data_IF_616521807044
#
_entry.id   IF_616521807044
#
_cell.length_a   1.000
_cell.length_b   1.000
_cell.length_c   1.000
_cell.angle_alpha   90.00
_cell.angle_beta   90.00
_cell.angle_gamma   90.00
#
_symmetry.space_group_name_H-M   'P 1'
#
loop_
_entity.id
_entity.type
_entity.pdbx_description
1 polymer ?
#
# COMPACT_ATOMS: atom_id res chain seq x y z
N UNK A 1 -31.70 77.68 -105.49
CA UNK A 1 -31.26 78.09 -104.09
C UNK A 1 -32.09 77.33 -103.44
N UNK A 2 -31.18 76.56 -102.22
CA UNK A 2 -30.05 76.07 -101.61
C UNK A 2 -29.75 74.88 -101.26
N UNK A 3 -28.03 74.29 -101.44
CA UNK A 3 -28.01 73.14 -101.14
C UNK A 3 -27.34 73.05 -99.60
N UNK A 4 -26.93 71.85 -98.96
CA UNK A 4 -27.11 71.14 -97.56
C UNK A 4 -26.18 71.76 -96.64
N UNK A 5 -26.27 70.90 -95.72
CA UNK A 5 -25.64 70.51 -94.64
C UNK A 5 -26.15 69.46 -93.22
N UNK A 6 -25.68 68.63 -92.31
CA UNK A 6 -24.66 68.01 -92.11
C UNK A 6 -24.76 66.77 -91.07
N UNK A 7 -23.92 65.75 -91.01
CA UNK A 7 -23.85 65.19 -89.82
C UNK A 7 -24.00 65.68 -88.33
N UNK A 8 -24.38 64.86 -87.60
CA UNK A 8 -23.56 64.85 -85.99
C UNK A 8 -24.12 63.26 -85.79
N UNK A 9 -22.70 62.05 -85.62
CA UNK A 9 -22.98 61.32 -85.05
C UNK A 9 -22.13 62.16 -83.37
N UNK A 10 -22.93 61.19 -82.26
CA UNK A 10 -22.74 61.48 -80.91
C UNK A 10 -22.67 60.45 -80.40
N UNK A 11 -21.70 59.15 -79.90
CA UNK A 11 -21.55 58.11 -79.14
C UNK A 11 -21.80 58.42 -77.92
N UNK A 12 -22.77 57.27 -77.62
CA UNK A 12 -22.92 56.87 -76.11
C UNK A 12 -22.54 55.54 -76.02
N UNK A 13 -20.83 55.53 -75.64
CA UNK A 13 -20.37 54.01 -75.52
C UNK A 13 -19.47 54.45 -74.80
N UNK A 14 -20.05 54.97 -73.14
CA UNK A 14 -19.00 55.15 -71.73
C UNK A 14 -19.90 55.72 -70.59
N UNK A 15 -20.14 54.70 -70.11
CA UNK A 15 -20.78 54.70 -68.65
C UNK A 15 -21.06 53.12 -68.06
N UNK A 16 -20.11 52.51 -68.09
CA UNK A 16 -19.66 51.48 -67.30
C UNK A 16 -18.40 51.41 -66.65
N UNK A 17 -17.69 52.90 -66.62
CA UNK A 17 -16.21 52.87 -66.39
C UNK A 17 -16.21 54.05 -65.15
N UNK A 18 -16.80 53.52 -63.75
CA UNK A 18 -16.03 54.34 -62.47
C UNK A 18 -16.56 53.81 -61.37
N UNK A 19 -17.13 52.45 -61.08
CA UNK A 19 -17.26 52.15 -59.41
C UNK A 19 -16.73 51.10 -59.22
N UNK A 20 -15.68 50.52 -59.12
CA UNK A 20 -15.34 49.48 -58.75
C UNK A 20 -13.51 49.16 -58.75
N UNK A 21 -12.88 50.13 -57.73
CA UNK A 21 -11.50 50.67 -58.07
C UNK A 21 -11.83 50.30 -55.75
N UNK A 22 -11.13 49.25 -55.33
CA UNK A 22 -11.43 48.87 -53.58
C UNK A 22 -11.05 48.01 -52.77
N UNK A 23 -12.47 46.92 -53.69
CA UNK A 23 -12.38 45.67 -52.64
C UNK A 23 -11.69 44.73 -53.50
N UNK A 24 -10.43 44.08 -52.85
CA UNK A 24 -9.90 42.90 -53.53
C UNK A 24 -10.93 41.78 -53.38
N UNK A 25 -12.20 41.46 -53.82
CA UNK A 25 -12.62 40.38 -54.28
C UNK A 25 -12.01 39.26 -54.19
N UNK A 26 -11.72 38.52 -53.47
CA UNK A 26 -11.60 36.79 -54.52
C UNK A 26 -12.05 36.79 -55.71
N UNK A 27 -11.28 36.69 -56.81
CA UNK A 27 -11.15 36.55 -58.40
C UNK A 27 -11.55 34.85 -58.52
N UNK A 28 -12.87 34.65 -57.68
CA UNK A 28 -13.47 33.55 -57.79
C UNK A 28 -14.22 33.59 -59.56
N UNK A 29 -13.97 33.23 -60.65
CA UNK A 29 -14.53 33.63 -61.74
C UNK A 29 -16.48 33.06 -61.91
N UNK A 30 -17.28 33.76 -61.75
CA UNK A 30 -18.54 33.23 -62.02
C UNK A 30 -18.74 32.66 -63.19
N UNK A 31 -18.74 31.39 -63.32
CA UNK A 31 -19.23 30.49 -64.05
C UNK A 31 -20.66 30.39 -64.55
N UNK A 32 -21.20 31.50 -64.87
CA UNK A 32 -22.57 31.52 -65.32
C UNK A 32 -23.05 30.04 -66.53
N UNK A 33 -23.22 29.23 -66.50
CA UNK A 33 -23.96 28.69 -67.51
C UNK A 33 -24.60 29.26 -69.07
N UNK A 34 -24.49 29.22 -70.05
CA UNK A 34 -24.83 30.05 -70.86
C UNK A 34 -26.31 30.57 -70.53
N UNK A 35 -26.66 31.47 -70.34
CA UNK A 35 -28.03 32.14 -70.33
C UNK A 35 -28.58 33.31 -71.19
N UNK A 36 -29.69 32.78 -71.50
CA UNK A 36 -30.22 33.73 -72.89
C UNK A 36 -31.03 34.44 -72.10
N UNK A 37 -30.63 35.70 -73.24
CA UNK A 37 -31.97 37.25 -73.51
C UNK A 37 -33.53 36.21 -73.04
N UNK A 38 -34.01 36.95 -71.53
CA UNK A 38 -35.23 36.63 -71.13
C UNK A 38 -34.91 35.29 -70.21
N UNK A 39 -33.92 34.64 -69.94
CA UNK A 39 -34.13 34.31 -68.47
C UNK A 39 -33.92 34.98 -67.38
N UNK A 40 -34.60 34.20 -66.41
CA UNK A 40 -34.74 35.00 -65.57
C UNK A 40 -34.11 33.96 -64.28
N UNK A 41 -32.71 34.94 -64.22
CA UNK A 41 -31.85 34.77 -63.50
C UNK A 41 -32.72 34.52 -61.56
N UNK A 42 -32.97 32.84 -60.96
CA UNK A 42 -33.68 33.05 -59.73
C UNK A 42 -32.36 33.03 -58.76
N UNK A 43 -32.22 33.51 -57.79
CA UNK A 43 -31.76 33.22 -56.53
C UNK A 43 -30.88 32.22 -56.15
N UNK A 44 -31.01 30.66 -56.04
CA UNK A 44 -31.09 29.23 -56.53
C UNK A 44 -30.26 29.09 -57.94
N UNK A 45 -29.92 29.68 -59.01
CA UNK A 45 -29.18 29.50 -59.88
C UNK A 45 -27.88 30.32 -59.75
N UNK A 46 -27.34 31.20 -58.60
CA UNK A 46 -26.06 31.62 -58.05
C UNK A 46 -25.27 30.54 -57.44
N UNK A 47 -24.53 30.38 -57.50
CA UNK A 47 -23.77 28.49 -56.72
C UNK A 47 -23.61 29.78 -55.93
N UNK A 48 -24.29 29.68 -54.36
CA UNK A 48 -23.89 31.00 -53.31
C UNK A 48 -22.73 29.97 -52.91
N UNK A 49 -21.03 30.51 -53.18
CA UNK A 49 -20.08 29.84 -52.21
C UNK A 49 -20.54 29.59 -50.76
N UNK A 50 -21.33 30.80 -49.86
CA UNK A 50 -21.49 30.72 -48.86
C UNK A 50 -22.09 29.39 -48.43
N UNK A 51 -23.01 29.04 -49.02
CA UNK A 51 -23.96 28.02 -49.01
C UNK A 51 -23.25 26.61 -48.86
N UNK A 52 -22.19 26.44 -49.70
CA UNK A 52 -21.26 25.00 -50.06
C UNK A 52 -19.99 25.53 -48.81
N UNK A 53 -19.41 26.48 -48.58
CA UNK A 53 -18.68 26.62 -47.11
C UNK A 53 -20.10 26.73 -45.91
N UNK A 54 -21.33 27.00 -46.10
CA UNK A 54 -21.64 26.50 -44.84
C UNK A 54 -21.66 25.00 -44.79
N UNK A 55 -21.83 24.00 -45.64
CA UNK A 55 -22.36 22.67 -45.92
C UNK A 55 -20.55 22.40 -45.14
N UNK A 56 -19.61 22.87 -45.92
CA UNK A 56 -18.36 22.16 -45.73
C UNK A 56 -17.73 22.58 -44.03
N UNK A 57 -18.12 23.75 -43.57
CA UNK A 57 -17.86 23.87 -42.06
C UNK A 57 -19.28 22.98 -41.24
N UNK A 58 -20.29 22.88 -41.41
CA UNK A 58 -21.17 21.91 -40.75
C UNK A 58 -21.36 20.67 -40.92
N UNK A 59 -20.34 19.60 -41.85
CA UNK A 59 -20.19 19.01 -42.39
C UNK A 59 -19.85 18.34 -41.69
N UNK A 60 -18.76 18.77 -40.65
CA UNK A 60 -17.33 18.06 -40.04
C UNK A 60 -16.02 19.06 -40.60
N UNK A 61 -15.10 19.66 -39.73
CA UNK A 61 -14.01 19.60 -40.12
C UNK A 61 -13.03 18.19 -40.09
N UNK A 62 -13.17 17.81 -40.97
CA UNK A 62 -12.11 16.33 -41.06
C UNK A 62 -10.66 16.75 -41.13
N UNK A 63 -10.33 15.85 -40.29
CA UNK A 63 -8.70 16.07 -40.12
C UNK A 63 -7.72 16.62 -41.81
N UNK A 64 -8.32 15.93 -42.66
CA UNK A 64 -7.90 16.49 -44.10
C UNK A 64 -7.41 17.90 -44.42
N UNK A 65 -8.40 18.71 -43.93
CA UNK A 65 -8.61 19.94 -44.15
C UNK A 65 -8.49 20.59 -42.90
N UNK A 66 -7.18 20.10 -41.50
CA UNK A 66 -6.63 21.15 -40.78
C UNK A 66 -4.66 20.88 -42.03
N UNK A 67 -4.75 21.92 -41.73
CA UNK A 67 -2.99 21.94 -42.17
C UNK A 67 -2.02 21.63 -41.09
N UNK A 68 -0.94 20.58 -41.32
CA UNK A 68 -0.54 20.04 -40.58
C UNK A 68 0.73 21.38 -39.77
N UNK A 69 1.03 22.22 -40.09
CA UNK A 69 1.09 23.16 -39.34
C UNK A 69 0.58 24.47 -39.26
N UNK A 70 -0.69 24.36 -39.09
CA UNK A 70 -2.13 24.97 -38.41
C UNK A 70 -2.02 25.08 -37.03
N UNK A 71 -1.61 26.06 -36.49
CA UNK A 71 -1.68 26.60 -34.82
C UNK A 71 -2.91 26.55 -34.36
N UNK A 72 -4.08 25.76 -34.57
CA UNK A 72 -4.84 25.62 -34.13
C UNK A 72 -4.65 25.47 -32.24
N UNK A 73 -5.57 26.67 -31.81
CA UNK A 73 -5.15 26.80 -30.10
C UNK A 73 -5.77 25.81 -29.67
N UNK A 74 -5.64 25.18 -29.08
CA UNK A 74 -6.67 23.51 -28.50
C UNK A 74 -7.70 25.05 -27.62
N UNK A 75 -7.97 25.68 -27.25
CA UNK A 75 -8.95 26.87 -26.96
C UNK A 75 -10.19 26.91 -27.63
N UNK A 76 -9.88 26.17 -29.23
CA UNK A 76 -10.95 26.54 -30.13
C UNK A 76 -11.76 25.41 -30.40
N UNK A 77 -11.22 24.23 -29.90
CA UNK A 77 -11.95 22.79 -29.93
C UNK A 77 -13.08 22.65 -29.04
N UNK A 78 -14.14 22.72 -29.38
CA UNK A 78 -14.99 22.18 -27.99
C UNK A 78 -15.79 21.14 -28.55
N UNK A 79 -14.66 19.99 -27.01
CA UNK A 79 -15.30 18.64 -27.73
C UNK A 79 -16.89 18.00 -27.32
N UNK A 80 -17.64 17.67 -27.89
CA UNK A 80 -19.15 17.44 -27.85
C UNK A 80 -19.44 16.19 -27.46
N UNK A 81 -19.10 16.31 -25.88
CA UNK A 81 -19.48 15.24 -25.13
C UNK A 81 -17.99 14.43 -25.05
N UNK A 82 -17.59 13.92 -23.94
CA UNK A 82 -16.67 12.80 -23.32
C UNK A 82 -15.66 13.81 -23.20
N UNK A 83 -14.76 13.81 -21.99
CA UNK A 83 -13.82 15.27 -21.82
C UNK A 83 -12.72 14.35 -22.56
N UNK A 84 -11.47 15.27 -23.13
CA UNK A 84 -10.52 14.93 -23.59
C UNK A 84 -9.30 14.31 -23.10
N UNK A 85 -8.96 12.85 -23.15
CA UNK A 85 -8.36 12.24 -22.25
C UNK A 85 -7.51 12.40 -22.05
N UNK A 86 -6.75 12.81 -20.64
CA UNK A 86 -5.44 13.21 -20.32
C UNK A 86 -4.94 11.88 -20.61
N UNK A 87 -4.49 11.19 -21.62
CA UNK A 87 -3.99 9.75 -21.78
C UNK A 87 -2.67 9.87 -21.94
N UNK A 88 -1.74 9.90 -20.73
CA UNK A 88 -0.60 10.30 -21.47
C UNK A 88 0.47 9.17 -22.41
N UNK A 89 0.84 9.76 -23.18
CA UNK A 89 1.42 8.88 -24.44
C UNK A 89 0.37 8.87 -25.48
N UNK A 90 0.58 8.70 -26.67
CA UNK A 90 0.00 8.31 -27.96
C UNK A 90 -1.05 6.94 -27.99
N UNK A 91 -0.72 6.69 -26.91
CA UNK A 91 -1.32 5.26 -27.16
C UNK A 91 -3.01 5.26 -25.96
N UNK A 92 -3.07 6.20 -25.03
CA UNK A 92 -4.09 6.16 -24.39
C UNK A 92 -4.26 5.13 -22.99
N UNK A 93 -3.00 4.59 -22.89
CA UNK A 93 -2.53 4.08 -21.72
C UNK A 93 -2.84 4.57 -20.61
N UNK A 94 -4.30 4.08 -19.42
CA UNK A 94 -4.81 4.95 -18.27
C UNK A 94 -3.01 5.19 -17.30
N UNK A 95 -2.99 6.42 -16.76
CA UNK A 95 -2.52 6.49 -15.43
C UNK A 95 -2.84 5.21 -14.43
N UNK A 96 -2.50 4.18 -14.49
CA UNK A 96 -2.47 3.36 -13.76
C UNK A 96 -2.08 3.44 -12.39
N UNK A 97 -2.72 3.95 -11.10
CA UNK A 97 -1.84 3.77 -10.20
C UNK A 97 -1.05 3.12 -9.92
N UNK A 98 0.60 3.40 -9.88
CA UNK A 98 0.90 2.17 -9.06
C UNK A 98 1.20 2.25 -8.13
N UNK A 99 1.17 0.43 -7.91
CA UNK A 99 1.01 0.07 -6.36
C UNK A 99 2.62 0.67 -6.00
N UNK A 100 2.16 0.84 -4.84
CA UNK A 100 3.87 0.99 -4.27
C UNK A 100 4.28 0.17 -3.83
N UNK A 101 5.84 0.15 -4.14
CA UNK A 101 6.58 -1.50 -2.91
C UNK A 101 6.28 -1.21 -1.89
N UNK A 102 6.56 -2.09 -0.60
CA UNK A 102 6.13 -2.26 0.79
C UNK A 102 4.34 -1.18 1.17
N UNK A 103 3.78 -0.52 0.44
CA UNK A 103 3.07 0.25 1.19
C UNK A 103 1.94 -0.50 2.11
N UNK A 104 2.17 0.40 3.02
CA UNK A 104 1.31 0.16 4.13
C UNK A 104 0.95 1.50 5.31
N UNK A 105 -0.42 1.85 4.84
CA UNK A 105 -0.38 3.24 5.95
C UNK A 105 -2.10 3.07 6.78
N UNK A 106 -1.97 3.00 7.70
CA UNK A 106 -3.75 3.19 8.76
C UNK A 106 -3.60 1.98 9.42
N UNK A 107 -3.24 1.46 8.63
CA UNK A 107 -3.42 -0.53 8.98
C UNK A 107 -2.82 -0.84 10.24
N UNK A 108 -4.08 -1.40 11.47
CA UNK A 108 -3.36 -1.19 12.66
C UNK A 108 -4.54 -2.34 13.07
N UNK A 109 -3.85 -3.26 14.04
CA UNK A 109 -4.17 -4.17 15.07
C UNK A 109 -4.47 -4.03 16.49
N UNK A 110 -5.66 -3.92 16.85
CA UNK A 110 -6.04 -4.06 18.47
C UNK A 110 -6.81 -5.19 18.68
N UNK A 111 -7.25 -5.51 20.41
CA UNK A 111 -7.91 -6.11 20.70
C UNK A 111 -9.33 -5.47 20.55
N UNK A 112 -10.16 -6.30 19.92
CA UNK A 112 -12.09 -6.20 20.07
C UNK A 112 -12.35 -5.31 21.47
N UNK A 113 -12.88 -4.77 21.62
CA UNK A 113 -14.11 -4.43 22.85
C UNK A 113 -15.04 -5.35 23.09
N UNK A 114 -15.43 -6.02 21.94
CA UNK A 114 -16.49 -6.68 22.34
C UNK A 114 -16.33 -8.26 22.78
N UNK A 115 -14.87 -8.69 22.14
CA UNK A 115 -14.66 -9.91 22.42
C UNK A 115 -13.02 -10.00 22.92
N UNK A 116 -12.44 -9.87 23.55
CA UNK A 116 -10.70 -9.40 23.74
C UNK A 116 -10.17 -11.09 23.62
N UNK A 117 -10.46 -11.79 23.85
CA UNK A 117 -10.70 -13.29 24.03
C UNK A 117 -10.20 -13.88 22.54
N UNK A 118 -11.27 -13.76 21.59
CA UNK A 118 -11.17 -14.43 20.16
C UNK A 118 -11.20 -13.06 18.90
N UNK A 119 -11.58 -12.07 19.12
CA UNK A 119 -11.61 -11.33 18.08
C UNK A 119 -10.49 -10.19 18.15
N UNK A 120 -10.00 -9.68 16.71
CA UNK A 120 -8.84 -8.27 16.86
C UNK A 120 -9.71 -7.15 15.73
N UNK A 121 -9.93 -5.77 16.25
CA UNK A 121 -9.80 -4.94 15.63
C UNK A 121 -8.74 -4.41 14.39
N UNK A 122 -9.47 -4.32 13.59
CA UNK A 122 -8.10 -4.17 12.31
C UNK A 122 -8.41 -2.56 11.92
N UNK A 123 -8.06 -1.93 11.85
CA UNK A 123 -8.53 0.09 11.31
C UNK A 123 -8.71 0.31 9.74
N UNK A 124 -8.64 1.28 10.06
CA UNK A 124 -9.30 1.73 8.46
C UNK A 124 -7.73 2.26 7.93
N UNK A 125 -7.23 1.78 6.30
CA UNK A 125 -6.49 1.87 6.23
C UNK A 125 -5.74 1.92 4.67
N UNK A 126 -4.96 1.83 4.03
CA UNK A 126 -4.46 1.01 3.19
C UNK A 126 -2.85 0.06 2.99
N UNK A 127 -2.87 -0.74 1.79
CA UNK A 127 -1.25 -1.67 1.90
C UNK A 127 -2.19 -1.80 0.39
N UNK A 128 -0.23 -2.21 -0.25
CA UNK A 128 -0.37 -3.10 -0.94
C UNK A 128 -0.35 -4.53 -1.08
N UNK A 129 -0.81 -5.71 -1.76
CA UNK A 129 -0.60 -7.11 -1.52
C UNK A 129 0.68 -7.42 -0.90
N UNK A 130 0.89 -8.79 -0.97
CA UNK A 130 1.85 -9.45 -0.81
C UNK A 130 2.74 -9.07 -1.79
N UNK A 131 2.34 -9.16 -3.28
CA UNK A 131 2.57 -8.97 -4.76
C UNK A 131 3.46 -7.65 -5.03
N UNK A 132 3.21 -6.74 -4.60
CA UNK A 132 3.14 -5.52 -5.08
C UNK A 132 2.55 -5.02 -6.28
N UNK A 133 1.57 -5.49 -6.14
CA UNK A 133 0.70 -5.41 -7.66
C UNK A 133 -0.59 -4.75 -7.29
N UNK A 134 -1.45 -5.16 -6.13
CA UNK A 134 -2.57 -4.55 -6.04
C UNK A 134 -3.06 -3.54 -4.81
N UNK A 135 -3.03 -2.48 -4.79
CA UNK A 135 -3.72 -1.69 -3.75
C UNK A 135 -4.98 -2.24 -3.05
N UNK A 136 -4.81 -2.86 -1.89
CA UNK A 136 -5.85 -2.75 -0.65
C UNK A 136 -6.65 -1.91 0.41
N UNK A 137 -7.82 -1.91 0.13
CA UNK A 137 -8.09 -0.53 1.26
C UNK A 137 -9.35 -0.87 2.06
N UNK A 138 -9.04 -0.58 3.29
CA UNK A 138 -9.93 -0.61 4.02
C UNK A 138 -10.85 0.32 4.49
N UNK A 139 -12.20 0.47 4.31
CA UNK A 139 -12.52 1.92 4.21
C UNK A 139 -13.52 1.89 5.39
N UNK A 140 -13.66 1.04 6.54
CA UNK A 140 -13.87 0.89 7.55
C UNK A 140 -13.58 -0.50 8.37
N UNK A 141 -13.27 -0.15 9.67
CA UNK A 141 -12.87 -1.14 11.06
C UNK A 141 -13.73 -2.37 10.83
N UNK A 142 -12.64 -3.13 9.93
CA UNK A 142 -12.61 -4.77 10.20
C UNK A 142 -12.67 -5.48 11.79
N UNK A 143 -13.94 -6.74 11.82
CA UNK A 143 -13.47 -7.34 13.11
C UNK A 143 -13.58 -8.51 12.61
N UNK A 144 -11.86 -9.13 13.29
CA UNK A 144 -11.94 -10.87 12.63
C UNK A 144 -11.92 -11.61 13.89
N UNK A 145 -12.10 -12.73 14.31
CA UNK A 145 -12.73 -13.43 15.11
C UNK A 145 -12.11 -14.93 14.74
N UNK A 146 -11.29 -15.00 15.68
CA UNK A 146 -10.29 -16.51 15.64
C UNK A 146 -10.81 -17.68 15.05
N UNK A 147 -11.84 -17.65 16.19
CA UNK A 147 -12.82 -18.67 16.60
C UNK A 147 -14.16 -18.81 15.15
N UNK A 148 -14.09 -18.18 14.30
CA UNK A 148 -15.23 -18.00 13.26
C UNK A 148 -14.66 -18.56 11.67
N UNK A 149 -15.37 -19.42 11.60
CA UNK A 149 -15.17 -19.61 9.43
C UNK A 149 -15.52 -18.54 8.79
N UNK A 150 -14.42 -18.41 7.71
CA UNK A 150 -14.24 -18.03 6.58
C UNK A 150 -14.06 -16.47 6.91
N UNK A 151 -14.34 -15.18 5.69
CA UNK A 151 -14.11 -13.91 5.76
C UNK A 151 -13.83 -13.40 7.06
N UNK A 152 -13.39 -12.21 7.88
CA UNK A 152 -13.19 -12.31 9.38
C UNK A 152 -12.74 -13.11 9.82
N UNK A 153 -12.29 -14.58 9.90
CA UNK A 153 -12.07 -15.52 10.65
C UNK A 153 -10.56 -16.48 10.26
N UNK A 154 -11.01 -17.45 10.26
CA UNK A 154 -10.06 -18.52 10.09
C UNK A 154 -10.18 -19.18 8.68
N UNK A 155 -9.75 -19.76 7.89
CA UNK A 155 -10.03 -21.13 7.25
C UNK A 155 -8.73 -22.03 7.38
N UNK A 156 -8.10 -22.75 8.12
CA UNK A 156 -7.54 -24.27 8.30
C UNK A 156 -7.55 -25.11 7.48
N UNK A 157 -7.42 -25.55 6.21
CA UNK A 157 -7.64 -27.19 5.32
C UNK A 157 -7.87 -27.85 6.37
N UNK A 158 -6.43 -28.24 7.08
CA UNK A 158 -6.34 -29.08 8.63
C UNK A 158 -6.94 -28.97 9.67
N UNK A 159 -7.69 -28.09 9.94
CA UNK A 159 -8.18 -27.69 11.44
C UNK A 159 -9.75 -27.87 10.99
N UNK A 160 -10.44 -29.31 11.30
CA UNK A 160 -11.46 -29.43 11.47
C UNK A 160 -12.77 -29.36 12.18
N UNK A 161 -12.53 -28.11 13.05
CA UNK A 161 -12.82 -28.50 14.24
C UNK A 161 -13.25 -26.60 14.77
N UNK A 162 -12.67 -25.59 13.61
CA UNK A 162 -12.76 -24.37 14.14
C UNK A 162 -12.14 -23.48 15.47
N UNK A 163 -11.00 -24.28 15.84
CA UNK A 163 -10.94 -23.41 16.97
C UNK A 163 -9.51 -23.18 17.19
N UNK A 164 -8.69 -21.69 17.76
CA UNK A 164 -7.61 -21.59 17.32
C UNK A 164 -7.15 -22.72 18.26
N UNK A 165 -5.83 -22.96 17.73
CA UNK A 165 -4.77 -24.03 18.71
C UNK A 165 -3.99 -23.49 19.70
N UNK A 166 -4.03 -23.87 21.23
CA UNK A 166 -3.50 -23.40 21.90
C UNK A 166 -1.85 -23.16 21.56
N UNK A 167 -1.07 -22.00 22.06
CA UNK A 167 -0.10 -21.79 22.11
C UNK A 167 0.91 -21.19 20.67
N UNK A 168 -0.21 -20.80 20.05
CA UNK A 168 0.46 -20.95 18.51
C UNK A 168 0.61 -19.44 17.84
N UNK A 169 1.43 -19.38 16.86
CA UNK A 169 1.20 -18.26 16.13
C UNK A 169 0.04 -18.04 14.92
N UNK A 170 -0.54 -16.78 14.90
CA UNK A 170 -1.09 -16.57 13.16
C UNK A 170 -0.78 -15.34 13.40
N UNK A 171 -0.60 -15.14 11.68
CA UNK A 171 -0.36 -13.97 11.04
C UNK A 171 -2.03 -13.26 10.78
N UNK A 172 -1.85 -12.02 11.04
CA UNK A 172 -3.13 -11.29 10.79
C UNK A 172 -3.22 -10.25 9.33
N UNK A 173 -3.80 -10.72 8.60
CA UNK A 173 -4.25 -10.23 7.20
C UNK A 173 -5.38 -9.48 6.82
N UNK A 174 -5.07 -8.55 6.05
CA UNK A 174 -6.24 -8.19 4.57
C UNK A 174 -6.20 -8.90 4.01
N UNK A 175 -7.55 -9.56 3.55
CA UNK A 175 -7.75 -10.07 2.26
C UNK A 175 -8.81 -9.68 1.25
N UNK A 176 -8.55 -9.72 -0.16
CA UNK A 176 -9.58 -9.29 -1.09
C UNK A 176 -9.54 -10.08 -1.48
N UNK A 177 -10.98 -10.64 -2.31
CA UNK A 177 -11.64 -11.48 -3.43
C UNK A 177 -10.83 -10.80 -4.70
N UNK A 178 -10.09 -11.34 -5.89
CA UNK A 178 -9.32 -11.48 -6.95
C UNK A 178 -10.15 -10.93 -7.58
N UNK A 179 -11.57 -10.56 -7.92
CA UNK A 179 -11.95 -9.28 -8.46
C UNK A 179 -12.59 -7.75 -7.91
N UNK A 180 -11.96 -8.02 -6.66
CA UNK A 180 -11.86 -6.13 -6.06
C UNK A 180 -13.15 -5.92 -5.32
N UNK A 181 -14.49 -7.03 -5.62
CA UNK A 181 -15.39 -6.66 -4.83
C UNK A 181 -15.87 -6.84 -3.54
N UNK A 182 -15.11 -7.09 -2.68
CA UNK A 182 -15.01 -7.83 -1.21
C UNK A 182 -13.25 -7.55 -0.72
N UNK A 183 -13.75 -6.76 1.05
CA UNK A 183 -11.96 -7.45 1.39
C UNK A 183 -12.75 -7.01 2.69
N UNK A 184 -11.45 -7.98 3.70
CA UNK A 184 -12.08 -8.59 4.99
C UNK A 184 -10.55 -8.73 6.05
N UNK A 185 -10.83 -8.97 7.53
CA UNK A 185 -9.69 -9.73 8.24
C UNK A 185 -9.26 -10.75 8.09
N UNK A 186 -8.69 -11.50 8.41
CA UNK A 186 -8.20 -13.06 8.51
C UNK A 186 -7.14 -13.34 9.02
N UNK A 187 -7.41 -14.77 9.67
CA UNK A 187 -6.05 -15.48 9.87
C UNK A 187 -5.39 -16.39 9.52
N UNK A 188 -3.56 -16.55 9.59
CA UNK A 188 -3.25 -17.39 8.98
C UNK A 188 -2.42 -17.96 10.27
N UNK A 189 -2.37 -19.33 10.35
CA UNK A 189 -1.40 -19.86 11.23
C UNK A 189 -0.07 -19.78 10.59
N UNK A 190 1.11 -19.77 11.37
CA UNK A 190 2.25 -19.27 10.75
C UNK A 190 2.73 -20.83 10.72
N UNK A 191 3.96 -20.78 9.59
CA UNK A 191 4.47 -22.34 9.01
C UNK A 191 3.17 -22.95 8.35
N UNK A 192 2.15 -22.50 7.77
CA UNK A 192 1.16 -23.01 7.25
C UNK A 192 1.62 -22.61 5.84
N UNK A 193 0.89 -22.43 4.59
CA UNK A 193 0.88 -21.81 3.14
C UNK A 193 -0.76 -21.08 3.61
N UNK A 194 -0.29 -20.07 2.98
CA UNK A 194 -1.84 -18.51 2.56
C UNK A 194 -2.66 -19.81 2.06
N UNK A 195 -3.67 -20.06 2.95
CA UNK A 195 -5.13 -20.13 2.44
C UNK A 195 -5.95 -19.06 1.80
N UNK A 196 -6.33 -18.83 0.77
CA UNK A 196 -8.06 -17.80 0.67
C UNK A 196 -9.11 -18.24 1.60
N UNK A 197 -9.69 -17.39 1.95
CA UNK A 197 -10.92 -17.83 2.66
C UNK A 197 -12.14 -18.37 1.95
N UNK A 198 -13.14 -19.17 2.64
CA UNK A 198 -14.18 -19.64 1.67
C UNK A 198 -15.07 -18.44 0.67
N UNK A 199 -15.30 -18.99 -0.44
CA UNK A 199 -15.51 -17.87 -1.33
C UNK A 199 -14.30 -17.03 -1.93
N UNK A 200 -13.32 -17.05 -1.65
CA UNK A 200 -12.46 -16.16 -2.11
C UNK A 200 -11.02 -16.32 -3.09
N UNK A 201 -11.49 -17.36 -4.33
CA UNK A 201 -10.94 -17.60 -4.95
C UNK A 201 -9.55 -17.11 -5.44
N UNK A 202 -8.12 -17.27 -5.32
CA UNK A 202 -7.01 -16.54 -5.88
C UNK A 202 -7.35 -15.34 -5.30
N UNK A 203 -7.13 -15.12 -3.96
CA UNK A 203 -7.02 -13.42 -3.24
C UNK A 203 -6.10 -13.20 -3.16
N UNK A 204 -5.98 -11.60 -2.95
CA UNK A 204 -4.77 -10.79 -2.72
C UNK A 204 -4.81 -10.46 -0.80
N UNK A 205 -3.81 -10.56 -0.26
CA UNK A 205 -3.38 -10.43 0.80
C UNK A 205 -2.42 -9.49 1.29
N UNK A 206 -2.47 -9.02 2.45
CA UNK A 206 -1.22 -7.92 2.87
C UNK A 206 -1.63 -8.90 4.74
N UNK A 207 -0.38 -9.20 5.28
CA UNK A 207 0.23 -9.10 6.58
C UNK A 207 0.09 -7.73 6.95
N UNK A 208 -0.60 -7.73 8.20
CA UNK A 208 -0.57 -6.32 9.00
C UNK A 208 0.02 -6.40 10.52
N UNK A 209 0.12 -7.63 11.00
CA UNK A 209 0.42 -8.08 12.24
C UNK A 209 0.21 -9.51 12.56
N UNK A 210 0.48 -9.74 13.79
CA UNK A 210 0.89 -11.31 14.24
C UNK A 210 0.43 -11.19 16.05
N UNK A 211 -0.58 -12.34 15.82
CA UNK A 211 -1.26 -12.86 17.34
C UNK A 211 -0.65 -13.84 18.24
N UNK A 212 -0.87 -14.05 19.19
CA UNK A 212 -0.30 -15.14 19.77
C UNK A 212 -1.84 -15.83 20.71
N UNK A 213 -2.32 -17.36 20.56
CA UNK A 213 -2.68 -18.06 21.44
C UNK A 213 -2.08 -18.27 22.84
N UNK A 214 -2.66 -18.27 24.00
CA UNK A 214 -2.62 -18.75 25.68
C UNK A 214 -2.93 -20.38 24.74
N UNK A 215 -2.65 -20.63 26.31
CA UNK A 215 -2.85 -22.46 26.23
C UNK A 215 -4.33 -22.84 26.72
N UNK A 216 -5.36 -21.81 26.74
CA UNK A 216 -6.41 -21.93 26.70
C UNK A 216 -7.08 -21.52 25.20
N UNK A 217 -6.28 -21.07 24.24
CA UNK A 217 -6.74 -20.88 22.74
C UNK A 217 -7.24 -19.48 22.72
N UNK A 218 -7.21 -18.83 23.47
CA UNK A 218 -7.56 -17.04 23.34
C UNK A 218 -6.55 -16.74 23.06
N UNK A 219 -6.53 -15.50 22.55
CA UNK A 219 -5.82 -14.54 21.95
C UNK A 219 -5.37 -13.96 23.04
N UNK A 220 -3.76 -13.80 23.37
CA UNK A 220 -2.91 -12.96 24.50
C UNK A 220 -3.14 -11.63 24.22
N UNK A 221 -3.79 -10.84 24.81
CA UNK A 221 -3.91 -8.92 25.11
C UNK A 221 -2.79 -8.30 25.10
N UNK A 222 -2.81 -7.74 24.32
CA UNK A 222 -1.38 -6.57 23.91
C UNK A 222 -1.98 -5.29 23.44
N UNK A 223 -1.33 -3.94 23.58
CA UNK A 223 -1.05 -2.73 23.62
C UNK A 223 -0.21 -2.80 22.30
N UNK A 224 -0.46 -2.14 21.35
CA UNK A 224 0.61 -1.44 19.94
C UNK A 224 0.32 -0.41 19.99
N UNK A 225 1.43 0.48 19.92
CA UNK A 225 2.05 1.62 19.57
C UNK A 225 3.14 1.56 18.40
N UNK A 226 2.38 2.11 17.53
CA UNK A 226 2.91 1.74 15.82
C UNK A 226 3.54 0.55 15.32
N UNK A 227 4.93 0.12 15.59
CA UNK A 227 5.20 -1.45 15.54
C UNK A 227 5.88 -1.96 16.57
N UNK A 228 5.70 -1.40 17.65
CA UNK A 228 5.86 -1.90 18.68
C UNK A 228 4.36 -2.54 19.68
N UNK A 229 5.09 -3.84 19.78
CA UNK A 229 3.26 -5.02 20.78
C UNK A 229 3.87 -5.21 22.19
N UNK A 230 3.24 -4.13 22.93
CA UNK A 230 3.63 -4.67 24.14
C UNK A 230 2.54 -5.87 24.62
N UNK A 231 2.92 -6.99 25.35
CA UNK A 231 1.46 -8.20 26.92
C UNK A 231 1.16 -7.00 27.08
N UNK A 232 -0.14 -6.87 27.71
CA UNK A 232 -1.05 -6.65 28.92
C UNK A 232 -0.30 -7.08 30.02
N UNK A 233 -0.40 -8.68 29.87
CA UNK A 233 0.80 -9.58 30.82
C UNK A 233 1.91 -10.01 30.17
N UNK A 234 3.25 -9.63 30.74
CA UNK A 234 4.30 -10.28 30.33
C UNK A 234 4.22 -11.51 30.72
N UNK A 235 5.27 -12.43 29.85
CA UNK A 235 4.72 -13.79 30.01
C UNK A 235 6.11 -14.58 29.99
N UNK A 236 6.47 -15.50 31.74
CA UNK A 236 7.54 -16.05 31.75
C UNK A 236 8.04 -17.06 31.04
N UNK A 237 8.87 -16.83 29.71
CA UNK A 237 9.17 -17.72 29.27
C UNK A 237 10.45 -19.16 29.21
N UNK A 238 11.37 -18.33 30.05
CA UNK A 238 12.28 -19.44 30.69
C UNK A 238 12.49 -19.03 32.52
N UNK A 239 12.63 -19.96 32.64
CA UNK A 239 12.83 -20.16 34.03
C UNK A 239 13.94 -21.52 34.50
N UNK A 240 14.98 -21.00 34.64
CA UNK A 240 16.12 -22.08 34.28
C UNK A 240 16.83 -21.67 35.55
N UNK A 241 17.49 -22.87 36.36
CA UNK A 241 17.92 -23.11 37.71
C UNK A 241 18.91 -23.70 37.24
N UNK A 242 19.34 -24.35 36.50
CA UNK A 242 20.23 -25.10 35.54
C UNK A 242 21.18 -24.61 35.31
N UNK A 243 20.90 -23.34 34.81
CA UNK A 243 22.46 -22.72 33.94
C UNK A 243 23.96 -22.73 34.18
N UNK A 244 24.62 -23.01 33.32
CA UNK A 244 25.99 -23.58 33.36
C UNK A 244 26.69 -22.18 33.51
N UNK A 245 27.91 -21.81 34.22
CA UNK A 245 28.79 -20.63 34.17
C UNK A 245 29.22 -20.40 32.55
N UNK A 246 28.96 -19.45 32.13
CA UNK A 246 29.39 -18.78 30.33
C UNK A 246 29.09 -19.96 29.60
N UNK A 247 27.65 -20.67 29.79
CA UNK A 247 27.65 -21.49 28.30
C UNK A 247 25.85 -20.87 28.02
N UNK A 248 25.89 -20.82 26.26
CA UNK A 248 24.70 -20.39 26.02
C UNK A 248 23.98 -21.96 26.07
N UNK A 249 22.51 -21.34 26.15
CA UNK A 249 20.99 -22.45 26.66
C UNK A 249 20.10 -21.51 25.61
N UNK A 250 19.17 -22.21 25.14
CA UNK A 250 18.46 -22.08 23.92
C UNK A 250 17.01 -21.56 24.70
N UNK A 251 16.36 -20.59 24.49
CA UNK A 251 14.91 -20.50 25.13
C UNK A 251 14.08 -19.66 23.75
N UNK A 252 12.89 -20.54 23.88
CA UNK A 252 11.80 -19.88 23.04
C UNK A 252 11.04 -18.64 23.55
N UNK A 253 11.09 -17.46 22.64
CA UNK A 253 10.46 -16.63 23.58
C UNK A 253 8.59 -16.79 22.95
N UNK A 254 7.68 -15.82 23.77
CA UNK A 254 6.63 -14.91 22.87
C UNK A 254 6.71 -13.94 22.00
N UNK A 255 7.80 -14.12 20.84
CA UNK A 255 7.79 -13.25 20.17
C UNK A 255 7.12 -13.82 19.01
N UNK A 256 7.04 -13.25 17.97
CA UNK A 256 6.63 -14.07 16.64
C UNK A 256 8.18 -14.13 15.72
N UNK A 257 7.94 -15.20 15.19
CA UNK A 257 9.68 -15.42 14.24
C UNK A 257 10.09 -14.38 13.30
N UNK A 258 11.35 -14.79 13.58
CA UNK A 258 12.14 -13.27 13.11
C UNK A 258 11.85 -11.69 13.15
N UNK A 259 11.32 -11.91 14.57
CA UNK A 259 10.95 -10.00 14.85
C UNK A 259 11.92 -9.69 15.46
N UNK A 260 11.97 -8.57 16.57
CA UNK A 260 12.96 -8.12 17.52
C UNK A 260 11.76 -8.09 18.70
N UNK A 261 12.45 -9.10 20.57
CA UNK A 261 11.37 -9.18 20.96
C UNK A 261 12.19 -8.25 22.23
N UNK A 262 11.27 -7.73 23.01
CA UNK A 262 11.84 -6.85 24.33
C UNK A 262 11.49 -8.05 25.47
N UNK A 263 12.86 -8.35 26.05
CA UNK A 263 12.58 -9.14 27.41
C UNK A 263 13.26 -8.58 28.57
N UNK A 264 13.00 -8.78 29.77
CA UNK A 264 13.05 -8.88 30.51
C UNK A 264 14.10 -10.00 31.63
N UNK A 265 15.57 -9.43 31.60
CA UNK A 265 16.25 -10.60 32.09
C UNK A 265 16.08 -10.21 33.89
N UNK A 266 15.98 -11.41 34.20
CA UNK A 266 16.22 -11.51 35.86
C UNK A 266 17.71 -12.41 35.53
N UNK A 267 18.44 -12.42 36.58
CA UNK A 267 19.72 -13.09 36.89
C UNK A 267 20.22 -13.26 38.75
N UNK A 268 19.63 -14.45 39.35
CA UNK A 268 19.95 -14.62 40.53
C UNK A 268 20.58 -15.59 41.57
N UNK A 269 21.36 -15.14 41.91
CA UNK A 269 22.02 -16.59 42.99
C UNK A 269 21.53 -17.00 44.29
N UNK A 270 21.23 -18.41 44.66
CA UNK A 270 21.28 -18.56 46.28
C UNK A 270 22.40 -19.07 46.49
N UNK A 271 23.00 -18.08 47.68
CA UNK A 271 24.02 -18.63 49.05
C UNK A 271 25.62 -18.27 48.64
N UNK A 272 25.31 -17.39 47.57
CA UNK A 272 27.10 -16.79 47.75
C UNK A 272 27.54 -16.63 48.92
N UNK A 273 28.90 -16.22 48.80
CA UNK A 273 29.62 -15.46 49.64
C UNK A 273 31.13 -14.58 49.10
N UNK A 274 31.13 -13.66 49.43
CA UNK A 274 32.12 -13.01 48.49
C UNK A 274 32.29 -11.90 47.54
N UNK A 275 33.36 -11.14 46.73
CA UNK A 275 33.44 -10.61 45.96
C UNK A 275 32.70 -11.44 44.55
N UNK A 276 31.61 -11.15 43.97
CA UNK A 276 31.53 -12.21 42.85
C UNK A 276 31.25 -10.92 41.61
N UNK A 277 30.66 -11.44 40.11
CA UNK A 277 30.14 -10.73 39.14
C UNK A 277 29.32 -11.47 38.75
N UNK A 278 28.18 -10.83 38.83
CA UNK A 278 26.59 -11.09 38.50
C UNK A 278 26.53 -10.45 37.16
N UNK A 279 26.28 -11.15 35.69
CA UNK A 279 25.46 -10.47 34.58
C UNK A 279 24.86 -11.81 34.06
N UNK A 280 24.11 -10.91 32.98
CA UNK A 280 23.35 -12.01 31.93
C UNK A 280 23.20 -11.42 30.89
N UNK A 281 23.16 -12.11 29.82
CA UNK A 281 23.39 -12.11 28.58
C UNK A 281 21.91 -12.61 27.79
N UNK A 282 21.42 -11.78 27.09
CA UNK A 282 20.84 -12.58 25.95
C UNK A 282 20.97 -11.99 24.17
N UNK A 283 21.28 -13.07 23.44
CA UNK A 283 21.55 -12.99 21.95
C UNK A 283 20.50 -13.92 21.08
N UNK A 284 21.17 -13.24 19.48
CA UNK A 284 20.48 -14.37 18.27
C UNK A 284 20.83 -16.00 18.52
N UNK A 285 19.92 -16.82 18.19
CA UNK A 285 20.61 -18.11 17.80
C UNK A 285 22.02 -17.76 17.18
N UNK A 286 23.07 -18.92 17.59
CA UNK A 286 24.08 -18.96 16.64
C UNK A 286 25.30 -17.94 16.33
N UNK A 287 24.98 -16.94 17.39
CA UNK A 287 25.91 -15.85 17.08
C UNK A 287 27.51 -16.28 17.44
N UNK A 288 28.33 -15.60 16.45
CA UNK A 288 29.82 -16.04 17.27
C UNK A 288 30.62 -15.84 18.18
N UNK A 289 29.68 -14.78 19.25
CA UNK A 289 30.30 -14.59 20.48
C UNK A 289 30.16 -15.90 20.84
N UNK A 290 30.78 -16.39 22.22
CA UNK A 290 30.77 -17.62 22.77
C UNK A 290 31.09 -17.49 24.35
N UNK A 291 30.95 -15.98 24.55
CA UNK A 291 31.52 -15.61 26.03
C UNK A 291 30.79 -14.45 26.95
N UNK A 292 29.98 -14.76 27.49
CA UNK A 292 29.45 -13.81 28.41
C UNK A 292 30.34 -13.14 29.34
N UNK A 293 31.14 -11.96 28.22
CA UNK A 293 31.99 -10.81 28.93
C UNK A 293 31.12 -9.91 29.05
N UNK A 294 32.13 -8.67 30.09
CA UNK A 294 31.41 -7.96 30.68
C UNK A 294 30.61 -6.98 29.38
N UNK A 295 31.22 -6.74 28.67
CA UNK A 295 31.26 -5.11 27.28
C UNK A 295 29.75 -6.30 26.64
N UNK A 296 29.00 -7.23 26.77
CA UNK A 296 27.63 -7.29 26.25
C UNK A 296 26.78 -7.51 27.06
N UNK A 297 27.47 -7.94 28.75
CA UNK A 297 25.86 -8.05 29.11
C UNK A 297 24.85 -6.86 28.90
N UNK A 298 23.31 -8.03 28.64
CA UNK A 298 22.17 -7.29 28.98
C UNK A 298 21.93 -6.58 30.33
N UNK A 299 22.64 -7.67 31.25
CA UNK A 299 22.52 -6.75 32.74
C UNK A 299 24.17 -7.35 33.45
N UNK A 300 24.52 -6.60 34.25
CA UNK A 300 25.26 -6.60 34.95
C UNK A 300 25.33 -5.94 36.21
N UNK A 301 26.00 -6.42 37.29
CA UNK A 301 26.57 -5.70 38.78
C UNK A 301 27.83 -6.74 39.12
N UNK A 302 28.75 -5.59 39.22
CA UNK A 302 29.74 -5.64 40.09
C UNK A 302 29.60 -5.70 41.49
N UNK A 303 28.71 -6.72 42.53
CA UNK A 303 28.38 -6.85 43.46
C UNK A 303 29.45 -7.00 44.42
N UNK A 304 30.14 -6.11 45.97
CA UNK A 304 30.84 -6.48 46.58
C UNK A 304 30.22 -6.58 47.74
N UNK A 305 29.38 -7.98 48.27
CA UNK A 305 28.46 -8.06 49.60
C UNK A 305 29.12 -9.15 50.48
N UNK A 306 29.41 -8.50 51.70
CA UNK A 306 29.81 -9.87 52.84
C UNK A 306 28.25 -10.09 52.62
N UNK A 307 29.02 -11.51 53.41
CA UNK A 307 27.57 -12.33 53.28
C UNK A 307 26.20 -12.27 53.25
N UNK A 308 25.55 -12.42 51.72
CA UNK A 308 24.03 -12.56 51.91
C UNK A 308 23.46 -12.53 50.28
N UNK A 309 21.96 -13.23 50.53
CA UNK A 309 21.89 -13.60 49.19
C UNK A 309 21.54 -11.87 48.28
N UNK A 310 21.75 -12.30 47.39
CA UNK A 310 21.71 -10.85 46.48
C UNK A 310 20.27 -11.22 46.13
N UNK A 311 19.72 -10.74 45.90
CA UNK A 311 17.68 -10.58 45.45
C UNK A 311 17.99 -9.81 43.86
N UNK A 312 18.10 -10.74 43.01
CA UNK A 312 18.89 -11.10 41.88
C UNK A 312 18.78 -9.64 40.81
N UNK A 313 20.03 -9.60 40.27
CA UNK A 313 19.68 -8.61 38.90
C UNK A 313 18.58 -8.13 37.86
N UNK A 314 18.15 -7.19 37.89
CA UNK A 314 16.90 -7.23 36.97
C UNK A 314 17.22 -6.02 35.67
N UNK A 315 17.20 -6.42 34.38
CA UNK A 315 17.59 -5.72 33.07
C UNK A 315 16.25 -5.78 31.79
N UNK A 316 16.41 -4.90 31.23
CA UNK A 316 15.52 -5.19 29.40
C UNK A 316 16.58 -5.02 29.21
N UNK A 317 16.57 -5.84 27.58
CA UNK A 317 17.34 -6.22 26.55
C UNK A 317 16.05 -6.61 25.60
N UNK A 318 16.89 -5.99 23.93
CA UNK A 318 16.01 -6.29 22.70
C UNK A 318 17.20 -7.52 22.25
N UNK A 319 16.25 -8.37 21.33
CA UNK A 319 17.25 -9.44 20.73
C UNK A 319 16.21 -10.23 19.76
N UNK A 320 16.67 -10.27 18.55
CA UNK A 320 16.74 -10.92 17.60
C UNK A 320 15.82 -11.96 17.76
N UNK A 321 14.78 -12.79 17.42
CA UNK A 321 14.59 -14.27 17.65
C UNK A 321 14.52 -14.72 15.91
N UNK A 322 14.88 -15.94 16.10
CA UNK A 322 15.48 -17.02 14.96
C UNK A 322 13.57 -17.16 14.21
N UNK A 323 13.75 -17.81 13.41
CA UNK A 323 12.76 -18.57 12.49
C UNK A 323 11.58 -19.70 13.32
N UNK A 324 11.98 -20.07 14.63
CA UNK A 324 11.71 -20.98 15.86
C UNK A 324 11.13 -20.18 16.97
N UNK A 325 11.34 -18.84 16.69
CA UNK A 325 11.10 -17.77 18.08
C UNK A 325 12.03 -17.98 19.19
N UNK A 326 13.01 -18.66 18.44
CA UNK A 326 14.18 -18.61 19.61
C UNK A 326 15.30 -17.62 20.02
N UNK A 327 16.03 -17.69 20.89
CA UNK A 327 17.13 -16.85 21.58
C UNK A 327 18.33 -17.85 22.15
N UNK A 328 19.61 -17.35 22.21
CA UNK A 328 20.23 -17.49 23.42
C UNK A 328 20.43 -16.78 24.50
N UNK A 329 20.32 -17.72 26.09
CA UNK A 329 20.56 -16.58 27.06
C UNK A 329 22.24 -17.86 27.64
N UNK A 330 22.52 -16.48 28.46
CA UNK A 330 23.63 -16.79 29.27
C UNK A 330 23.73 -16.11 30.43
N UNK A 331 24.24 -16.91 31.59
CA UNK A 331 25.06 -16.13 32.85
C UNK A 331 26.36 -16.39 33.24
N UNK A 332 26.43 -15.45 33.79
CA UNK A 332 28.21 -15.34 34.35
C UNK A 332 27.88 -15.63 35.70
N UNK A 333 28.72 -16.57 36.27
CA UNK A 333 28.37 -16.70 38.13
C UNK A 333 29.74 -18.09 38.09
N UNK A 334 29.59 -17.15 39.26
CA UNK A 334 31.57 -17.36 40.34
C UNK A 334 30.67 -18.63 41.21
N UNK A 335 29.37 -19.01 41.16
CA UNK A 335 28.17 -19.02 42.37
C UNK A 335 28.27 -20.92 41.70
N UNK A 336 27.50 -21.49 42.86
CA UNK A 336 26.61 -22.94 42.19
C UNK A 336 25.51 -23.15 42.32
N UNK A 337 24.84 -22.13 42.39
CA UNK A 337 23.38 -22.08 41.95
C UNK A 337 22.88 -20.43 41.02
N UNK A 338 22.91 -20.53 40.02
CA UNK A 338 22.15 -19.34 39.53
C UNK A 338 20.81 -19.70 38.76
N UNK A 339 20.08 -19.03 39.23
CA UNK A 339 18.67 -18.67 38.04
C UNK A 339 18.65 -17.57 37.84
N UNK A 340 18.34 -18.14 36.09
CA UNK A 340 17.83 -17.29 35.10
C UNK A 340 16.01 -16.73 35.04
N UNK A 341 15.98 -16.18 35.00
CA UNK A 341 14.50 -16.10 34.15
C UNK A 341 14.39 -14.67 33.86
N UNK A 342 13.30 -15.75 32.37
CA UNK A 342 13.25 -14.35 30.93
C UNK A 342 11.83 -14.07 30.89
N UNK A 343 11.31 -12.89 30.81
CA UNK A 343 9.63 -12.39 30.96
C UNK A 343 10.08 -11.51 29.77
N UNK A 344 8.85 -12.08 28.61
CA UNK A 344 8.46 -11.29 27.44
C UNK A 344 8.15 -10.55 27.55
N UNK A 345 8.16 -8.66 26.78
CA UNK A 345 7.28 -7.81 27.57
C UNK A 345 6.51 -7.36 26.32
N UNK A 346 7.02 -7.60 25.39
CA UNK A 346 6.57 -7.58 23.83
C UNK A 346 7.53 -7.81 22.67
N UNK A 347 7.29 -7.36 21.00
CA UNK A 347 8.46 -7.09 20.42
C UNK A 347 8.50 -6.51 19.12
N UNK A 348 8.77 -6.16 18.26
CA UNK A 348 8.77 -4.85 16.97
C UNK A 348 8.22 -6.10 15.78
N UNK A 349 7.30 -5.57 15.06
CA UNK A 349 7.16 -6.20 14.26
C UNK A 349 8.10 -5.75 13.04
N UNK A 350 8.67 -6.39 11.73
CA UNK A 350 9.39 -6.41 10.70
C UNK A 350 8.33 -5.93 9.43
N UNK A 351 7.32 -5.70 9.97
CA UNK A 351 6.44 -5.85 8.22
C UNK A 351 6.35 -4.55 8.03
N UNK A 352 6.60 -4.07 6.33
CA UNK A 352 6.73 -3.39 5.58
C UNK A 352 8.36 -2.57 5.79
N UNK A 353 8.87 -3.48 6.21
CA UNK A 353 11.08 -3.30 5.92
C UNK A 353 10.91 -4.30 5.35
N UNK A 354 10.91 -3.75 3.83
CA UNK A 354 11.36 -4.68 2.77
C UNK A 354 12.46 -3.26 1.48
#
# INVERSE_FOLDING_TARGET
MMKPSKRLAIAVLALVGAWFVGSKALAGTISLGRVSTGDTITASSINDPRATLEATINGGIENVNISATAAISESKIAFTSGGHDHGGGSEGTPVVGVALQGYLFGLGISNAAGDTAHDIDIAVGRATDSTDSTNLAVSATLTAAIDTQGINGMDDNDDVTNDAEADTWYEVLVVQKSDGTAIGGYYNKIATSMNCPSGYTNCTFRIIGYVRTGSGNNIINFTRVGRYFRWDDPIKDVDDNTITNDTAETGTLTAPPTTLALVRLRVASDGDQGNFLFGGLVRPTGDSDTTANEDEFCIGVEAQSGDGSTDGVVGECTVLVDSNSQMEYMAVEDANTTTVIINTLGYWDTIGIE
#
